data_IF_534099908009
#
_entry.id   IF_534099908009
#
_cell.length_a   1.000
_cell.length_b   1.000
_cell.length_c   1.000
_cell.angle_alpha   90.00
_cell.angle_beta   90.00
_cell.angle_gamma   90.00
#
_symmetry.space_group_name_H-M   'P 1'
#
loop_
_entity.id
_entity.type
_entity.pdbx_description
1 polymer ?
#
# COMPACT_ATOMS: atom_id res chain seq x y z
N UNK A 1 -50.87 -0.85 6.20
CA UNK A 1 -49.11 -0.84 6.09
C UNK A 1 -48.75 -0.16 7.58
N UNK A 2 -49.31 1.02 8.04
CA UNK A 2 -49.32 1.54 9.70
C UNK A 2 -49.17 0.64 10.87
N UNK A 3 -50.39 -0.18 10.74
CA UNK A 3 -50.66 -0.94 12.00
C UNK A 3 -50.21 -2.43 11.90
N UNK A 4 -49.64 -2.66 10.76
CA UNK A 4 -48.73 -4.30 10.75
C UNK A 4 -47.13 -3.44 10.85
N UNK A 5 -46.96 -2.62 10.93
CA UNK A 5 -45.46 -1.67 11.43
C UNK A 5 -45.44 -1.50 12.91
N UNK A 6 -46.26 -1.50 13.73
CA UNK A 6 -46.26 -1.20 14.78
C UNK A 6 -46.98 -2.57 15.52
N UNK A 7 -47.65 -3.43 14.63
CA UNK A 7 -47.58 -4.89 15.19
C UNK A 7 -46.19 -6.06 15.18
N UNK A 8 -45.42 -5.50 14.42
CA UNK A 8 -44.21 -5.49 14.42
C UNK A 8 -43.16 -5.11 15.35
N UNK A 9 -43.11 -4.25 15.34
CA UNK A 9 -42.59 -3.21 16.43
C UNK A 9 -42.47 -3.74 18.28
N UNK A 10 -43.83 -4.18 18.22
CA UNK A 10 -44.49 -4.84 19.56
C UNK A 10 -44.37 -6.10 19.48
N UNK A 11 -43.39 -6.89 18.66
CA UNK A 11 -43.15 -8.38 18.73
C UNK A 11 -42.18 -9.00 19.56
N UNK A 12 -42.27 -10.08 19.62
CA UNK A 12 -40.94 -10.70 20.01
C UNK A 12 -40.20 -10.57 18.97
N UNK A 13 -40.64 -10.40 17.66
CA UNK A 13 -39.24 -10.97 16.41
C UNK A 13 -38.39 -9.93 16.29
N UNK A 14 -39.63 -8.83 16.56
CA UNK A 14 -38.60 -7.19 16.38
C UNK A 14 -37.36 -7.23 17.93
N UNK A 15 -37.67 -7.92 18.88
CA UNK A 15 -36.52 -8.00 20.15
C UNK A 15 -35.82 -8.40 19.48
N UNK A 16 -35.73 -9.88 19.22
CA UNK A 16 -34.45 -10.81 18.44
C UNK A 16 -33.97 -10.03 17.14
N UNK A 17 -34.62 -9.56 16.23
CA UNK A 17 -34.08 -8.91 14.89
C UNK A 17 -32.82 -7.64 15.76
N UNK A 18 -33.63 -7.17 16.84
CA UNK A 18 -32.35 -5.61 17.53
C UNK A 18 -31.14 -6.47 17.77
N UNK A 19 -31.49 -7.50 18.34
CA UNK A 19 -30.49 -7.96 19.43
C UNK A 19 -29.42 -8.95 18.37
N UNK A 20 -30.09 -9.16 17.38
CA UNK A 20 -28.78 -10.06 16.05
C UNK A 20 -27.89 -8.69 15.74
N UNK A 21 -28.73 -7.82 15.33
CA UNK A 21 -28.11 -6.85 14.52
C UNK A 21 -27.07 -6.33 15.25
N UNK A 22 -27.67 -5.47 16.77
CA UNK A 22 -26.90 -4.74 17.51
C UNK A 22 -25.15 -5.89 18.01
N UNK A 23 -25.18 -7.44 17.81
CA UNK A 23 -24.10 -8.20 17.69
C UNK A 23 -23.01 -8.09 16.67
N UNK A 24 -24.06 -8.20 14.99
CA UNK A 24 -23.67 -8.41 13.63
C UNK A 24 -22.61 -6.88 13.56
N UNK A 25 -23.81 -5.58 13.64
CA UNK A 25 -23.07 -4.62 13.62
C UNK A 25 -22.01 -4.16 14.44
N UNK A 26 -21.95 -4.69 15.75
CA UNK A 26 -20.57 -4.56 16.11
C UNK A 26 -19.08 -5.09 15.78
N UNK A 27 -19.14 -6.07 15.04
CA UNK A 27 -18.38 -7.04 14.44
C UNK A 27 -18.10 -6.49 12.88
N UNK A 28 -19.01 -6.17 12.37
CA UNK A 28 -19.44 -5.54 10.77
C UNK A 28 -17.40 -5.20 10.37
N UNK A 29 -17.15 -5.56 9.24
CA UNK A 29 -15.72 -4.82 8.89
C UNK A 29 -15.68 -3.55 8.43
N UNK A 30 -14.39 -3.17 8.11
CA UNK A 30 -15.05 -1.69 7.42
C UNK A 30 -15.57 -1.80 5.76
N UNK A 31 -16.44 -0.60 5.77
CA UNK A 31 -16.97 -0.50 4.78
C UNK A 31 -16.16 -0.47 3.43
N UNK A 32 -16.39 -1.01 2.57
CA UNK A 32 -16.17 -1.33 0.89
C UNK A 32 -16.55 0.08 0.37
N UNK A 33 -15.41 0.55 -0.14
CA UNK A 33 -15.36 1.80 -1.04
C UNK A 33 -14.41 1.96 -2.25
N UNK A 34 -14.70 1.77 -3.57
CA UNK A 34 -13.72 1.92 -4.22
C UNK A 34 -12.55 3.42 -4.43
N UNK A 35 -13.40 4.57 -3.29
CA UNK A 35 -12.95 5.85 -3.62
C UNK A 35 -11.71 6.03 -2.66
N UNK A 36 -10.12 5.93 -2.31
CA UNK A 36 -9.78 6.77 -1.79
C UNK A 36 -10.26 7.74 -0.56
N UNK A 37 -10.98 8.52 -0.95
CA UNK A 37 -11.40 9.14 0.39
C UNK A 37 -12.49 8.41 1.13
N UNK A 38 -12.21 9.00 2.62
CA UNK A 38 -13.10 8.34 3.85
C UNK A 38 -15.05 8.57 3.24
N UNK A 39 -15.87 7.35 3.78
CA UNK A 39 -17.18 8.01 3.66
C UNK A 39 -17.94 8.60 4.77
N UNK A 40 -16.80 9.01 5.90
CA UNK A 40 -17.34 9.76 7.02
C UNK A 40 -17.85 11.18 6.35
N UNK A 41 -19.19 11.98 7.30
CA UNK A 41 -19.65 13.36 6.36
C UNK A 41 -19.79 12.87 4.80
N UNK A 42 -20.01 11.97 4.54
CA UNK A 42 -20.70 11.99 2.99
C UNK A 42 -21.97 11.78 2.86
N UNK A 43 -22.86 12.69 2.21
CA UNK A 43 -23.80 13.38 1.82
C UNK A 43 -24.39 12.38 0.46
N UNK A 44 -25.60 11.43 0.15
CA UNK A 44 -26.18 10.97 -0.78
C UNK A 44 -26.47 12.06 -2.01
N UNK A 45 -26.00 11.91 -3.38
CA UNK A 45 -26.20 12.53 -4.15
C UNK A 45 -27.14 12.35 -5.59
N UNK A 46 -27.32 13.67 -6.07
CA UNK A 46 -28.14 12.76 -7.25
C UNK A 46 -27.67 12.84 -8.25
N UNK A 47 -26.16 13.89 -8.39
CA UNK A 47 -25.22 13.78 -9.58
C UNK A 47 -24.77 12.46 -9.85
N UNK A 48 -25.13 11.57 -10.42
CA UNK A 48 -24.90 9.63 -10.67
C UNK A 48 -23.95 9.93 -11.71
N UNK A 49 -23.13 9.47 -11.71
CA UNK A 49 -22.48 8.65 -13.07
C UNK A 49 -22.93 7.23 -13.09
N UNK A 50 -23.45 6.47 -14.51
CA UNK A 50 -23.83 5.48 -14.88
C UNK A 50 -23.01 5.04 -15.78
N UNK A 51 -22.72 3.52 -15.46
CA UNK A 51 -22.20 2.88 -16.18
C UNK A 51 -22.14 1.42 -16.67
N UNK A 52 -22.61 0.82 -17.61
CA UNK A 52 -22.81 -0.53 -17.99
C UNK A 52 -22.27 -1.39 -18.64
N UNK A 53 -21.53 -2.77 -18.48
CA UNK A 53 -20.71 -3.86 -18.72
C UNK A 53 -21.76 -4.91 -18.52
N UNK A 54 -21.86 -5.40 -19.91
CA UNK A 54 -22.27 -6.97 -20.28
C UNK A 54 -20.87 -7.76 -20.43
N UNK A 55 -20.94 -8.86 -19.53
CA UNK A 55 -20.35 -9.88 -19.38
C UNK A 55 -20.57 -11.12 -20.75
N UNK A 56 -19.66 -11.86 -21.33
CA UNK A 56 -19.62 -12.63 -21.96
C UNK A 56 -20.55 -13.71 -21.71
N UNK A 57 -21.54 -13.82 -22.36
CA UNK A 57 -22.93 -15.19 -22.18
C UNK A 57 -22.13 -16.56 -21.89
N UNK A 58 -21.09 -16.77 -22.64
CA UNK A 58 -20.45 -18.23 -22.85
C UNK A 58 -19.21 -18.33 -21.27
N UNK A 59 -18.49 -17.33 -21.30
CA UNK A 59 -17.67 -17.09 -20.05
C UNK A 59 -18.36 -17.73 -19.12
N UNK A 60 -19.81 -16.77 -18.37
CA UNK A 60 -20.26 -16.93 -17.49
C UNK A 60 -21.20 -18.51 -17.11
N UNK A 61 -21.88 -18.95 -18.62
CA UNK A 61 -22.25 -19.99 -18.43
C UNK A 61 -21.48 -21.63 -17.88
N UNK A 62 -20.31 -21.08 -18.49
CA UNK A 62 -19.22 -22.21 -18.68
C UNK A 62 -19.02 -22.06 -16.83
N UNK A 63 -18.29 -20.80 -16.14
CA UNK A 63 -18.50 -20.63 -14.79
C UNK A 63 -19.08 -21.13 -13.79
N UNK A 64 -20.65 -20.76 -14.21
CA UNK A 64 -21.83 -21.46 -13.00
C UNK A 64 -21.99 -22.85 -13.35
N UNK A 65 -21.89 -23.36 -14.76
CA UNK A 65 -21.62 -24.99 -15.19
C UNK A 65 -20.37 -26.05 -14.22
N UNK A 66 -19.57 -25.13 -14.18
CA UNK A 66 -18.45 -25.79 -13.52
C UNK A 66 -18.63 -26.07 -12.74
N UNK A 67 -19.26 -25.22 -11.69
CA UNK A 67 -19.07 -25.53 -10.21
C UNK A 67 -19.96 -26.81 -9.59
N UNK A 68 -19.31 -27.62 -9.12
CA UNK A 68 -19.82 -28.69 -8.24
C UNK A 68 -20.96 -28.83 -7.54
N UNK A 69 -21.12 -27.94 -6.88
CA UNK A 69 -22.24 -27.75 -6.48
C UNK A 69 -23.15 -26.91 -6.92
N UNK A 70 -24.65 -27.15 -7.32
CA UNK A 70 -25.41 -26.28 -8.04
C UNK A 70 -25.63 -24.95 -7.08
N UNK A 71 -24.47 -24.39 -6.95
CA UNK A 71 -25.19 -22.38 -6.56
C UNK A 71 -26.10 -21.59 -7.78
N UNK A 72 -26.76 -21.14 -7.06
CA UNK A 72 -27.70 -20.51 -7.52
C UNK A 72 -26.87 -19.29 -8.61
N UNK A 73 -27.17 -19.32 -10.13
CA UNK A 73 -26.70 -17.98 -10.51
C UNK A 73 -26.15 -16.87 -9.67
N UNK A 74 -27.63 -16.31 -9.11
CA UNK A 74 -26.84 -14.85 -8.55
C UNK A 74 -26.13 -15.06 -7.45
N UNK A 75 -25.70 -16.10 -6.58
CA UNK A 75 -24.72 -16.03 -5.71
C UNK A 75 -22.95 -16.49 -6.58
N UNK A 76 -22.99 -16.93 -7.81
CA UNK A 76 -22.16 -16.82 -8.94
C UNK A 76 -22.05 -15.09 -9.29
N UNK A 77 -22.37 -14.87 -9.49
CA UNK A 77 -22.75 -13.17 -10.26
C UNK A 77 -22.39 -12.25 -8.62
N UNK A 78 -22.88 -12.28 -7.73
CA UNK A 78 -22.54 -12.03 -6.40
C UNK A 78 -21.10 -12.03 -6.29
N UNK A 79 -20.38 -13.34 -6.46
CA UNK A 79 -19.06 -13.68 -5.87
C UNK A 79 -17.91 -13.14 -6.87
N UNK A 80 -18.33 -13.10 -7.80
CA UNK A 80 -17.85 -12.59 -8.99
C UNK A 80 -17.45 -10.72 -8.80
N UNK A 81 -18.54 -10.48 -8.33
CA UNK A 81 -18.56 -9.29 -8.44
C UNK A 81 -17.94 -8.52 -7.19
N UNK A 82 -18.24 -9.27 -5.97
CA UNK A 82 -17.67 -9.30 -4.51
C UNK A 82 -15.92 -9.06 -4.79
N UNK A 83 -15.55 -9.79 -5.49
CA UNK A 83 -14.34 -10.44 -5.88
C UNK A 83 -13.45 -9.20 -6.33
N UNK A 84 -14.49 -8.61 -7.42
CA UNK A 84 -13.68 -7.11 -8.20
C UNK A 84 -13.80 -6.09 -7.02
N UNK A 85 -14.35 -5.65 -6.28
CA UNK A 85 -14.74 -4.98 -5.06
C UNK A 85 -13.34 -5.12 -4.16
N UNK A 86 -13.65 -6.61 -3.50
CA UNK A 86 -12.28 -6.80 -2.71
C UNK A 86 -10.67 -6.53 -2.85
N UNK A 87 -10.64 -6.72 -4.86
CA UNK A 87 -9.18 -6.24 -5.09
C UNK A 87 -8.98 -4.93 -5.63
N UNK A 88 -10.31 -3.98 -6.26
CA UNK A 88 -9.85 -2.82 -6.31
C UNK A 88 -10.15 -1.98 -5.09
N UNK A 89 -11.17 -2.54 -4.17
CA UNK A 89 -10.55 -1.25 -3.19
C UNK A 89 -9.12 -2.26 -2.16
N UNK A 90 -8.93 -3.14 -1.95
CA UNK A 90 -7.53 -3.25 -1.38
C UNK A 90 -7.88 -4.13 0.00
N UNK A 91 -9.95 -4.55 0.16
CA UNK A 91 -9.63 -5.12 1.68
C UNK A 91 -10.68 -6.54 1.09
N UNK A 92 -9.81 -7.48 2.17
CA UNK A 92 -10.32 -9.10 1.99
C UNK A 92 -11.38 -9.22 2.53
N UNK A 93 -11.96 -8.44 3.65
CA UNK A 93 -13.35 -8.61 4.75
C UNK A 93 -14.05 -7.27 4.27
N UNK A 94 -15.16 -7.27 4.19
CA UNK A 94 -15.80 -5.77 4.39
C UNK A 94 -17.29 -5.65 3.98
N UNK A 95 -17.93 -4.44 4.94
CA UNK A 95 -18.90 -4.13 4.68
C UNK A 95 -19.76 -3.98 3.38
N UNK A 96 -21.02 -4.09 2.68
CA UNK A 96 -21.31 -4.01 1.92
C UNK A 96 -22.87 -3.99 2.24
N UNK A 97 -24.11 -2.90 1.25
CA UNK A 97 -24.84 -2.88 0.92
C UNK A 97 -26.13 -3.89 0.80
N UNK A 98 -26.66 -4.35 0.69
CA UNK A 98 -27.42 -5.88 0.30
C UNK A 98 -29.13 -5.17 0.24
N UNK A 99 -29.96 -5.11 -1.04
CA UNK A 99 -30.99 -4.70 -1.24
C UNK A 99 -32.09 -5.86 -0.57
N UNK A 100 -33.09 -6.13 0.20
CA UNK A 100 -34.02 -6.52 1.00
C UNK A 100 -34.97 -5.61 0.61
N UNK A 101 -36.23 -6.71 0.29
CA UNK A 101 -37.54 -6.21 0.66
C UNK A 101 -37.97 -6.68 2.07
N UNK A 102 -38.77 -5.89 2.68
CA UNK A 102 -39.26 -5.34 4.01
C UNK A 102 -40.53 -6.32 3.90
N UNK A 103 -41.23 -6.42 3.21
CA UNK A 103 -42.27 -7.34 2.65
C UNK A 103 -41.93 -8.18 2.19
N UNK A 104 -42.72 -9.95 2.37
CA UNK A 104 -42.81 -10.79 1.91
C UNK A 104 -44.16 -11.49 1.42
N UNK A 105 -44.40 -11.90 0.28
CA UNK A 105 -45.58 -12.46 -0.35
C UNK A 105 -46.15 -11.25 -1.27
N UNK A 106 -47.73 -11.70 -1.48
CA UNK A 106 -48.85 -10.63 -1.83
C UNK A 106 -48.72 -9.23 -1.11
N UNK A 107 -49.00 -9.37 0.19
CA UNK A 107 -48.75 -7.91 0.78
C UNK A 107 -47.04 -6.98 0.43
N UNK A 108 -45.88 -7.63 -0.59
CA UNK A 108 -45.05 -6.31 -1.09
C UNK A 108 -45.51 -5.77 -2.56
N UNK A 109 -46.02 -6.63 -3.29
CA UNK A 109 -46.85 -6.81 -4.62
C UNK A 109 -48.13 -5.55 -4.39
N UNK A 110 -48.59 -5.61 -3.44
CA UNK A 110 -49.69 -4.75 -3.50
C UNK A 110 -49.63 -3.60 -2.84
N UNK A 111 -48.53 -3.04 -2.52
CA UNK A 111 -47.83 -2.03 -1.57
C UNK A 111 -47.69 -0.90 -2.45
N UNK A 112 -48.30 0.64 -2.25
CA UNK A 112 -47.60 2.05 -2.87
C UNK A 112 -46.66 2.72 -2.07
N UNK A 113 -45.89 2.02 -1.40
CA UNK A 113 -45.24 3.05 -0.73
C UNK A 113 -43.38 2.34 -0.14
N UNK A 114 -42.33 2.75 0.28
CA UNK A 114 -41.07 2.49 0.39
C UNK A 114 -41.14 0.76 0.79
N UNK A 115 -41.33 0.17 0.20
CA UNK A 115 -40.51 -1.25 0.50
C UNK A 115 -39.43 -2.02 0.33
N UNK A 116 -38.43 -1.07 0.65
CA UNK A 116 -36.84 -1.31 0.24
C UNK A 116 -36.10 -1.46 1.74
N UNK A 117 -35.42 -1.92 1.81
CA UNK A 117 -34.54 -2.16 2.73
C UNK A 117 -33.03 -2.19 2.90
N UNK A 118 -31.85 -1.30 2.58
CA UNK A 118 -30.63 -1.40 1.96
C UNK A 118 -29.89 -2.10 3.69
N UNK A 119 -29.78 -3.28 3.64
CA UNK A 119 -28.86 -3.87 5.31
C UNK A 119 -27.69 -4.24 4.80
N UNK A 120 -26.53 -4.30 6.21
CA UNK A 120 -25.18 -4.67 6.11
C UNK A 120 -24.78 -5.88 5.68
N UNK A 121 -24.22 -6.02 4.67
CA UNK A 121 -24.01 -7.66 4.80
C UNK A 121 -22.45 -7.86 4.63
N UNK A 122 -21.82 -9.15 5.40
CA UNK A 122 -20.77 -9.14 5.87
C UNK A 122 -20.16 -9.94 4.60
N UNK A 123 -19.06 -9.41 3.83
CA UNK A 123 -18.23 -9.85 3.00
C UNK A 123 -16.65 -10.97 3.12
N UNK A 124 -16.79 -11.79 2.99
CA UNK A 124 -14.77 -12.21 3.61
C UNK A 124 -14.42 -12.97 2.15
N UNK A 125 -13.97 -12.55 1.82
CA UNK A 125 -12.71 -13.43 0.84
C UNK A 125 -11.69 -13.52 1.38
N UNK A 126 -11.04 -15.37 0.82
CA UNK A 126 -9.82 -15.67 1.50
C UNK A 126 -9.33 -16.12 0.23
N UNK A 127 -8.18 -15.62 0.49
CA UNK A 127 -7.09 -15.53 -1.33
C UNK A 127 -7.13 -16.89 -1.46
N UNK A 128 -7.11 -17.35 -0.57
CA UNK A 128 -6.71 -18.73 -0.73
C UNK A 128 -7.66 -20.02 -1.35
N UNK A 129 -9.55 -19.30 -1.17
CA UNK A 129 -10.52 -19.61 -1.20
C UNK A 129 -10.97 -19.84 -2.51
N UNK A 130 -11.46 -20.65 -3.62
CA UNK A 130 -12.19 -20.51 -4.91
C UNK A 130 -13.28 -19.89 -4.82
N UNK A 131 -13.79 -19.28 -6.12
CA UNK A 131 -15.14 -18.79 -6.42
C UNK A 131 -15.83 -19.23 -5.72
N UNK A 132 -16.07 -20.31 -6.00
CA UNK A 132 -17.49 -21.38 -5.76
C UNK A 132 -17.59 -21.11 -4.27
N UNK A 133 -16.66 -21.03 -3.34
CA UNK A 133 -16.84 -21.75 -1.92
C UNK A 133 -17.07 -20.17 -1.41
N UNK A 134 -16.48 -19.00 -2.27
CA UNK A 134 -17.05 -17.01 -1.93
C UNK A 134 -18.64 -17.29 -2.12
N UNK A 135 -19.34 -17.53 -3.12
CA UNK A 135 -20.50 -17.98 -3.59
C UNK A 135 -21.31 -17.97 -2.66
N UNK A 136 -20.66 -19.52 -2.06
CA UNK A 136 -21.40 -20.53 -1.02
C UNK A 136 -21.37 -19.29 0.58
N UNK A 137 -20.66 -18.97 0.79
CA UNK A 137 -19.89 -18.02 1.92
C UNK A 137 -21.41 -17.12 2.38
N UNK A 138 -21.58 -16.37 1.09
CA UNK A 138 -22.52 -15.43 0.62
C UNK A 138 -23.43 -15.62 0.59
N UNK A 139 -23.94 -16.59 -0.33
CA UNK A 139 -25.27 -17.11 0.02
C UNK A 139 -25.73 -17.61 1.40
N UNK A 140 -25.02 -18.04 2.21
CA UNK A 140 -25.09 -18.38 4.07
C UNK A 140 -25.37 -17.13 4.41
N UNK A 141 -24.73 -16.08 4.37
CA UNK A 141 -24.42 -15.00 5.07
C UNK A 141 -26.17 -14.00 4.61
N UNK A 142 -26.57 -13.87 3.06
CA UNK A 142 -27.64 -13.56 2.88
C UNK A 142 -28.88 -13.97 3.12
N UNK A 143 -28.67 -15.41 3.64
CA UNK A 143 -29.83 -16.64 3.84
C UNK A 143 -29.80 -16.34 6.01
N UNK A 144 -29.08 -16.18 6.47
CA UNK A 144 -28.53 -15.28 7.55
C UNK A 144 -29.63 -13.69 7.49
N UNK A 145 -29.11 -12.91 7.05
CA UNK A 145 -29.63 -11.64 7.68
C UNK A 145 -31.27 -11.58 6.61
N UNK A 146 -31.46 -12.27 5.61
CA UNK A 146 -32.74 -12.52 5.23
C UNK A 146 -34.07 -13.25 6.39
N UNK A 147 -33.51 -13.49 7.14
CA UNK A 147 -34.53 -14.08 8.41
C UNK A 147 -34.22 -12.76 9.32
N UNK A 148 -34.01 -11.78 9.89
CA UNK A 148 -33.53 -10.70 10.38
C UNK A 148 -34.30 -9.27 9.25
N UNK A 149 -34.40 -9.61 7.58
CA UNK A 149 -34.36 -8.47 7.20
C UNK A 149 -36.11 -7.16 6.84
N UNK A 150 -36.63 -7.73 8.19
CA UNK A 150 -37.75 -6.76 8.66
C UNK A 150 -37.35 -5.43 9.62
N UNK A 151 -36.18 -5.48 10.22
CA UNK A 151 -35.22 -4.52 11.11
C UNK A 151 -34.84 -3.41 10.18
N UNK A 152 -35.44 -2.27 10.51
CA UNK A 152 -34.71 -0.88 9.77
C UNK A 152 -33.45 -1.07 9.97
N UNK A 153 -32.90 -0.45 8.68
CA UNK A 153 -31.45 -0.27 9.01
C UNK A 153 -31.03 0.92 9.40
N UNK A 154 -31.99 1.76 9.55
CA UNK A 154 -32.07 3.36 10.53
C UNK A 154 -32.18 2.87 11.88
N UNK A 155 -32.62 2.24 12.18
CA UNK A 155 -32.67 1.75 13.56
C UNK A 155 -31.14 1.02 14.47
N UNK A 156 -30.56 0.15 13.30
CA UNK A 156 -29.83 -0.41 13.50
C UNK A 156 -28.13 0.54 13.89
N UNK A 157 -28.39 2.09 13.31
CA UNK A 157 -27.34 2.73 13.51
C UNK A 157 -27.91 3.80 14.67
N UNK A 158 -28.91 3.90 15.22
CA UNK A 158 -29.80 4.28 16.35
C UNK A 158 -29.22 3.63 17.88
N UNK A 159 -28.99 2.27 17.38
CA UNK A 159 -29.35 1.29 18.56
C UNK A 159 -27.48 0.98 18.91
N UNK A 160 -26.73 1.68 17.51
CA UNK A 160 -25.03 1.64 18.15
C UNK A 160 -25.18 2.97 18.17
N UNK A 161 -25.46 3.86 18.86
CA UNK A 161 -25.33 5.37 19.18
C UNK A 161 -24.61 6.24 17.94
N UNK A 162 -24.36 6.00 16.89
CA UNK A 162 -24.03 6.05 15.62
C UNK A 162 -24.72 6.99 14.84
N UNK A 163 -25.24 8.23 14.97
CA UNK A 163 -25.97 9.36 14.83
C UNK A 163 -25.36 10.45 14.13
N UNK A 164 -25.99 10.52 12.77
CA UNK A 164 -25.18 11.76 11.71
C UNK A 164 -24.21 11.30 10.67
N UNK A 165 -23.18 12.04 11.00
CA UNK A 165 -21.79 12.03 9.75
C UNK A 165 -21.26 10.78 10.17
N UNK A 166 -21.52 10.33 11.20
CA UNK A 166 -20.35 8.86 11.63
C UNK A 166 -20.48 7.83 10.37
N UNK A 167 -19.57 7.36 10.37
CA UNK A 167 -19.08 6.02 9.32
C UNK A 167 -20.20 5.44 9.03
N UNK A 168 -20.14 5.33 7.89
CA UNK A 168 -22.10 4.66 7.04
C UNK A 168 -21.36 2.58 7.87
N UNK A 169 -22.84 1.98 8.08
CA UNK A 169 -22.53 0.75 8.16
C UNK A 169 -21.94 -0.24 6.50
N UNK A 170 -21.97 0.10 5.94
CA UNK A 170 -21.64 0.31 4.32
C UNK A 170 -21.53 1.35 3.17
N UNK A 171 -20.36 1.02 2.63
CA UNK A 171 -20.36 2.12 0.91
C UNK A 171 -20.90 1.42 0.04
N UNK A 172 -20.25 0.80 -0.76
CA UNK A 172 -20.89 -0.44 -1.80
C UNK A 172 -21.79 -1.01 -1.87
N UNK A 173 -22.99 -0.71 -2.18
CA UNK A 173 -24.35 -1.49 -2.34
C UNK A 173 -24.78 -2.59 -3.14
N UNK A 174 -25.17 -3.88 -3.13
CA UNK A 174 -25.37 -4.93 -4.26
C UNK A 174 -27.22 -4.52 -4.44
N UNK A 175 -27.25 -4.81 -5.62
CA UNK A 175 -28.48 -4.94 -5.94
C UNK A 175 -28.90 -6.00 -6.73
N UNK A 176 -29.53 -7.05 -6.72
CA UNK A 176 -30.08 -8.56 -7.35
C UNK A 176 -30.93 -8.01 -8.65
N UNK A 177 -31.26 -8.10 -9.71
CA UNK A 177 -32.55 -7.92 -10.18
C UNK A 177 -32.64 -9.10 -11.23
N UNK A 178 -34.01 -10.29 -11.05
CA UNK A 178 -33.83 -11.06 -11.94
C UNK A 178 -34.73 -11.07 -13.01
N UNK A 179 -35.51 -9.78 -13.12
CA UNK A 179 -36.59 -9.90 -14.04
C UNK A 179 -36.53 -8.33 -14.53
N UNK A 180 -36.61 -8.00 -15.72
CA UNK A 180 -37.49 -6.90 -16.19
C UNK A 180 -38.71 -7.11 -16.22
N UNK A 181 -39.47 -5.75 -15.79
CA UNK A 181 -41.09 -5.55 -15.74
C UNK A 181 -41.28 -5.91 -17.18
N UNK A 182 -41.29 -6.28 -17.99
CA UNK A 182 -41.99 -6.85 -19.08
C UNK A 182 -43.61 -6.42 -19.19
N UNK A 183 -44.21 -4.94 -19.63
CA UNK A 183 -45.27 -4.31 -19.60
C UNK A 183 -45.90 -4.86 -20.56
N UNK A 184 -47.01 -5.59 -20.75
CA UNK A 184 -47.65 -5.80 -21.82
C UNK A 184 -49.18 -5.24 -22.09
N UNK A 185 -49.37 -4.44 -22.74
CA UNK A 185 -50.57 -3.78 -22.90
C UNK A 185 -51.74 -4.05 -23.92
N UNK A 186 -51.76 -5.16 -23.90
CA UNK A 186 -52.72 -5.84 -24.91
C UNK A 186 -52.02 -6.42 -26.08
N UNK A 187 -50.59 -6.68 -25.94
CA UNK A 187 -49.88 -7.30 -27.21
C UNK A 187 -48.87 -5.75 -27.48
N UNK A 188 -49.02 -4.79 -27.02
CA UNK A 188 -48.27 -3.90 -27.12
C UNK A 188 -46.78 -3.47 -26.26
N UNK A 189 -46.14 -3.84 -26.47
CA UNK A 189 -44.87 -4.10 -25.57
C UNK A 189 -44.56 -2.34 -24.80
N UNK A 190 -44.74 -2.70 -23.22
CA UNK A 190 -43.81 -1.40 -22.54
C UNK A 190 -42.25 -1.21 -22.27
N UNK A 191 -41.80 -0.26 -22.62
CA UNK A 191 -40.76 0.10 -22.59
C UNK A 191 -40.27 1.05 -21.33
N UNK A 192 -39.58 0.63 -20.34
CA UNK A 192 -39.20 1.42 -19.30
C UNK A 192 -37.87 1.84 -19.21
N UNK A 193 -38.16 3.68 -19.20
CA UNK A 193 -36.79 4.09 -18.81
C UNK A 193 -36.53 4.64 -17.59
N UNK A 194 -36.11 4.27 -17.14
CA UNK A 194 -34.98 4.91 -15.55
C UNK A 194 -34.27 6.35 -15.39
N UNK A 195 -35.43 7.52 -15.28
CA UNK A 195 -34.71 8.33 -14.81
C UNK A 195 -33.66 9.02 -14.29
N UNK A 196 -34.23 8.33 -13.29
CA UNK A 196 -33.78 8.68 -11.58
C UNK A 196 -33.84 7.73 -10.54
N UNK A 197 -33.00 6.75 -10.18
CA UNK A 197 -32.62 6.35 -9.37
C UNK A 197 -32.72 5.91 -7.77
N UNK A 198 -32.71 7.48 -7.93
CA UNK A 198 -32.34 8.42 -5.71
C UNK A 198 -31.22 8.16 -6.03
N UNK A 199 -30.76 9.19 -5.26
CA UNK A 199 -29.42 9.63 -4.25
C UNK A 199 -28.50 8.70 -3.80
N UNK A 200 -27.48 8.23 -4.35
CA UNK A 200 -26.45 7.39 -4.38
C UNK A 200 -25.18 8.06 -3.02
N UNK A 201 -24.91 7.41 -2.36
CA UNK A 201 -23.59 7.60 -1.15
C UNK A 201 -22.42 7.84 -2.00
N UNK A 202 -21.82 6.46 -2.14
CA UNK A 202 -21.07 5.93 -2.93
C UNK A 202 -20.54 5.50 -4.14
N UNK A 203 -21.27 3.73 -4.11
CA UNK A 203 -20.81 2.96 -4.95
C UNK A 203 -22.32 2.14 -5.26
N UNK A 204 -23.24 2.38 -6.08
CA UNK A 204 -24.34 1.20 -5.85
C UNK A 204 -24.25 -0.02 -7.55
N UNK A 205 -24.29 -1.21 -7.23
CA UNK A 205 -23.62 -1.97 -8.41
C UNK A 205 -25.44 -2.80 -8.44
N UNK A 206 -26.18 -2.69 -9.26
CA UNK A 206 -26.30 -3.34 -9.96
C UNK A 206 -26.52 -4.79 -11.00
N UNK A 207 -26.55 -5.77 -10.60
CA UNK A 207 -26.49 -7.28 -11.60
C UNK A 207 -27.85 -7.31 -12.13
N UNK A 208 -27.92 -7.30 -13.53
CA UNK A 208 -29.38 -8.13 -14.25
C UNK A 208 -28.55 -9.31 -14.85
N UNK A 209 -29.53 -10.29 -15.11
CA UNK A 209 -29.77 -11.29 -15.72
C UNK A 209 -30.99 -11.50 -16.53
N UNK A 210 -30.26 -11.76 -17.52
CA UNK A 210 -31.93 -12.33 -19.01
C UNK A 210 -32.03 -13.43 -18.54
N UNK A 211 -32.99 -13.48 -19.73
CA UNK A 211 -33.58 -14.56 -19.62
C UNK A 211 -32.80 -15.75 -20.40
N UNK A 212 -31.95 -15.21 -21.31
CA UNK A 212 -30.88 -15.72 -21.98
C UNK A 212 -29.78 -16.20 -20.62
N UNK A 213 -29.69 -15.61 -20.17
CA UNK A 213 -28.29 -16.06 -18.76
C UNK A 213 -27.22 -14.65 -19.20
N UNK A 214 -27.44 -13.86 -19.87
CA UNK A 214 -26.79 -12.80 -19.97
C UNK A 214 -26.40 -12.07 -18.40
N UNK A 215 -25.05 -11.87 -18.00
CA UNK A 215 -25.20 -10.95 -17.38
C UNK A 215 -24.41 -9.23 -17.31
N UNK A 216 -25.43 -8.63 -17.35
CA UNK A 216 -25.21 -6.95 -17.07
C UNK A 216 -25.17 -6.56 -16.06
N UNK A 217 -23.76 -5.93 -15.55
CA UNK A 217 -23.32 -5.21 -14.33
C UNK A 217 -23.39 -3.60 -14.46
N UNK A 218 -24.40 -2.89 -14.10
CA UNK A 218 -25.09 -1.47 -14.24
C UNK A 218 -23.95 -0.70 -12.69
N UNK A 219 -22.91 0.04 -13.09
CA UNK A 219 -22.31 1.10 -12.27
C UNK A 219 -23.35 2.34 -11.57
N UNK A 220 -23.95 2.82 -10.55
CA UNK A 220 -24.17 3.99 -10.16
C UNK A 220 -23.45 4.77 -9.23
N UNK A 221 -22.60 5.72 -9.75
CA UNK A 221 -21.91 6.01 -8.91
C UNK A 221 -21.69 7.84 -8.72
N UNK A 222 -21.73 8.06 -7.20
CA UNK A 222 -21.56 9.42 -6.79
C UNK A 222 -20.61 9.69 -7.56
N UNK A 223 -21.15 11.01 -7.95
CA UNK A 223 -19.83 12.30 -9.26
C UNK A 223 -19.02 13.05 -8.68
N UNK A 224 -19.23 13.14 -6.86
CA UNK A 224 -18.21 14.01 -6.73
C UNK A 224 -17.18 13.07 -5.94
N UNK A 225 -17.06 12.10 -5.71
CA UNK A 225 -16.29 10.69 -5.68
C UNK A 225 -15.69 10.12 -6.82
N UNK A 226 -16.13 9.95 -7.81
CA UNK A 226 -15.59 9.08 -8.74
C UNK A 226 -16.03 10.16 -9.98
N UNK A 227 -14.51 9.71 -10.48
CA UNK A 227 -14.25 10.54 -12.05
C UNK A 227 -15.10 9.18 -13.21
N UNK A 228 -15.49 9.50 -14.11
CA UNK A 228 -16.04 8.55 -14.99
C UNK A 228 -15.22 7.39 -15.75
N UNK A 229 -13.63 8.28 -15.90
CA UNK A 229 -13.10 7.54 -17.07
C UNK A 229 -12.35 6.46 -16.10
N UNK A 230 -12.12 6.83 -14.56
CA UNK A 230 -11.57 6.08 -13.97
C UNK A 230 -12.59 4.32 -13.48
N UNK A 231 -13.72 4.67 -13.33
CA UNK A 231 -15.05 4.30 -13.33
C UNK A 231 -14.86 3.07 -14.39
N UNK A 232 -14.73 3.85 -15.73
CA UNK A 232 -15.01 2.84 -17.11
C UNK A 232 -13.79 1.74 -16.49
N UNK A 233 -12.54 2.27 -16.62
CA UNK A 233 -11.45 1.52 -16.83
C UNK A 233 -11.09 0.11 -15.08
N UNK A 234 -11.64 0.80 -14.12
CA UNK A 234 -12.39 -0.34 -13.41
C UNK A 234 -13.07 -1.64 -13.95
N UNK A 235 -14.56 -0.60 -14.35
CA UNK A 235 -15.61 -2.18 -15.10
C UNK A 235 -14.61 -2.68 -15.81
N UNK A 236 -14.42 -2.86 -16.68
CA UNK A 236 -13.45 -3.03 -17.72
C UNK A 236 -12.76 -3.92 -17.26
N UNK A 237 -12.28 -4.49 -16.15
CA UNK A 237 -11.36 -5.49 -15.49
C UNK A 237 -12.12 -6.47 -15.29
N UNK A 238 -13.61 -6.20 -15.23
CA UNK A 238 -15.20 -7.38 -14.78
C UNK A 238 -14.83 -8.54 -15.88
N UNK A 239 -14.57 -8.29 -17.05
CA UNK A 239 -14.85 -9.11 -17.46
C UNK A 239 -13.51 -9.88 -18.10
N UNK A 240 -11.89 -9.42 -17.84
CA UNK A 240 -11.16 -10.36 -17.59
C UNK A 240 -10.84 -11.04 -16.56
N UNK A 241 -11.63 -10.74 -15.19
CA UNK A 241 -11.66 -11.72 -14.15
C UNK A 241 -12.66 -12.80 -14.58
N UNK A 242 -13.91 -12.58 -14.85
CA UNK A 242 -14.88 -13.23 -15.51
C UNK A 242 -14.08 -14.85 -16.38
N UNK A 243 -13.29 -14.22 -17.57
CA UNK A 243 -12.25 -15.16 -18.35
C UNK A 243 -11.49 -16.49 -17.67
N UNK A 244 -10.67 -15.60 -16.79
CA UNK A 244 -10.04 -16.46 -16.00
C UNK A 244 -10.48 -17.52 -15.35
N UNK A 245 -11.47 -16.54 -14.33
CA UNK A 245 -12.50 -18.37 -13.60
C UNK A 245 -13.55 -19.17 -14.15
N UNK A 246 -13.98 -18.84 -15.80
CA UNK A 246 -14.40 -19.35 -16.80
C UNK A 246 -13.59 -20.72 -17.24
N UNK A 247 -12.11 -20.30 -17.54
CA UNK A 247 -10.99 -21.15 -18.06
C UNK A 247 -10.31 -21.87 -16.73
N UNK A 248 -10.51 -21.64 -15.58
CA UNK A 248 -9.73 -22.08 -14.20
C UNK A 248 -10.71 -21.85 -13.39
N UNK A 249 -12.18 -22.73 -13.17
CA UNK A 249 -12.97 -22.70 -11.61
C UNK A 249 -12.30 -22.88 -10.71
N UNK A 250 -11.45 -23.94 -10.41
CA UNK A 250 -10.48 -24.21 -9.39
C UNK A 250 -9.46 -23.30 -9.09
N UNK A 251 -9.28 -22.32 -9.91
CA UNK A 251 -8.11 -20.96 -9.15
C UNK A 251 -8.61 -20.38 -7.76
N UNK A 252 -7.53 -20.37 -6.96
CA UNK A 252 -7.67 -19.49 -5.72
C UNK A 252 -7.95 -17.86 -6.26
N UNK A 253 -9.06 -17.43 -5.26
CA UNK A 253 -9.34 -16.00 -5.77
C UNK A 253 -8.19 -15.16 -5.49
N UNK A 254 -6.71 -15.30 -4.78
CA UNK A 254 -5.86 -14.47 -4.77
C UNK A 254 -4.71 -14.60 -5.78
N UNK A 255 -4.60 -15.39 -6.57
CA UNK A 255 -4.15 -15.66 -7.75
C UNK A 255 -4.73 -14.74 -9.55
N UNK A 256 -6.12 -14.33 -9.23
CA UNK A 256 -6.43 -13.58 -10.42
C UNK A 256 -6.09 -12.34 -10.14
N UNK A 257 -5.50 -11.87 -11.81
CA UNK A 257 -5.20 -10.99 -12.31
C UNK A 257 -6.08 -9.72 -12.80
N UNK A 258 -5.63 -8.64 -12.25
CA UNK A 258 -6.80 -7.56 -12.96
C UNK A 258 -6.29 -6.75 -13.70
N UNK A 259 -4.47 -7.04 -14.08
CA UNK A 259 -3.88 -5.76 -14.85
C UNK A 259 -4.40 -6.32 -16.39
N UNK A 260 -4.83 -4.89 -16.79
CA UNK A 260 -5.06 -4.76 -18.23
C UNK A 260 -3.36 -4.51 -18.81
N UNK A 261 -3.76 -5.57 -20.54
CA UNK A 261 -3.02 -4.93 -21.33
C UNK A 261 -1.95 -3.38 -21.61
N UNK A 262 -2.82 -1.99 -21.07
CA UNK A 262 -2.67 -0.90 -20.77
C UNK A 262 -1.65 -0.43 -19.44
N UNK A 263 -2.39 -1.62 -18.35
CA UNK A 263 -1.73 -1.38 -16.71
C UNK A 263 -0.29 -2.06 -16.83
N UNK A 264 -0.28 -3.11 -18.12
CA UNK A 264 1.46 -3.83 -18.23
C UNK A 264 2.29 -3.00 -18.50
N UNK A 265 1.81 -2.15 -19.89
CA UNK A 265 2.49 -1.41 -20.64
C UNK A 265 2.78 -0.08 -19.77
N UNK A 266 2.16 0.43 -19.04
CA UNK A 266 2.17 1.80 -18.00
C UNK A 266 3.65 0.82 -17.11
N UNK A 267 3.31 -0.64 -16.53
CA UNK A 267 4.07 -0.36 -15.55
C UNK A 267 5.74 -1.03 -16.05
N UNK A 268 5.63 -1.66 -17.54
CA UNK A 268 6.59 -1.65 -18.26
C UNK A 268 7.75 -0.50 -18.86
N UNK A 269 6.73 0.92 -18.67
CA UNK A 269 7.40 1.71 -18.95
C UNK A 269 7.97 3.48 -18.24
N UNK A 270 7.07 2.84 -16.98
CA UNK A 270 7.35 3.39 -15.54
C UNK A 270 8.68 2.68 -14.94
N UNK A 271 9.12 1.42 -15.21
CA UNK A 271 10.12 0.46 -14.64
C UNK A 271 11.28 0.41 -15.39
N UNK A 272 11.34 0.74 -17.04
CA UNK A 272 12.11 1.31 -18.11
C UNK A 272 13.04 2.18 -17.42
N UNK A 273 13.74 2.15 -16.20
CA UNK A 273 14.80 3.38 -15.74
C UNK A 273 16.37 2.74 -15.99
N UNK A 274 16.37 1.87 -16.84
CA UNK A 274 17.64 0.95 -17.14
C UNK A 274 18.80 1.80 -17.91
N UNK A 275 19.71 1.93 -17.54
CA UNK A 275 20.80 2.80 -18.01
C UNK A 275 22.17 2.51 -17.64
N UNK A 276 23.20 2.50 -18.40
CA UNK A 276 24.49 1.99 -18.07
C UNK A 276 25.24 2.57 -17.27
N UNK A 277 25.85 1.93 -15.87
CA UNK A 277 26.54 3.58 -14.89
C UNK A 277 27.60 2.77 -14.80
N UNK A 278 28.97 3.48 -14.86
CA UNK A 278 29.88 3.27 -14.97
C UNK A 278 30.41 3.17 -13.27
N UNK A 279 31.16 1.33 -13.86
CA UNK A 279 31.81 0.67 -12.24
C UNK A 279 33.12 1.41 -11.79
N UNK A 280 32.41 2.49 -10.86
CA UNK A 280 33.37 3.85 -10.14
C UNK A 280 33.28 3.82 -8.88
N UNK A 281 34.11 3.51 -7.60
CA UNK A 281 33.82 3.97 -6.25
C UNK A 281 34.01 5.49 -6.04
N UNK A 282 32.77 5.60 -4.42
CA UNK A 282 32.94 7.19 -4.65
C UNK A 282 34.30 7.64 -4.29
N UNK A 283 35.26 7.15 -3.41
CA UNK A 283 36.59 7.70 -3.75
C UNK A 283 37.28 7.94 -4.94
N UNK A 284 36.71 6.53 -6.15
CA UNK A 284 37.54 6.84 -7.41
C UNK A 284 36.98 8.16 -7.54
N UNK A 285 35.33 8.53 -7.95
CA UNK A 285 35.02 9.72 -8.59
C UNK A 285 35.37 10.85 -7.76
N UNK A 286 36.02 11.21 -6.12
CA UNK A 286 36.59 12.17 -5.63
C UNK A 286 38.07 12.55 -6.54
N UNK A 287 38.92 11.18 -6.54
CA UNK A 287 40.07 11.61 -6.83
C UNK A 287 39.89 11.72 -8.05
N UNK A 288 39.25 11.88 -9.16
CA UNK A 288 39.17 12.30 -10.16
C UNK A 288 38.66 13.58 -10.71
N UNK A 289 37.61 14.04 -9.42
CA UNK A 289 37.04 15.50 -9.46
C UNK A 289 38.46 16.36 -8.77
N UNK A 290 39.50 15.53 -7.97
CA UNK A 290 40.30 16.44 -7.49
C UNK A 290 41.82 17.05 -8.55
N UNK A 291 41.50 15.83 -9.02
CA UNK A 291 42.42 16.02 -10.43
C UNK A 291 42.11 16.75 -11.79
N UNK A 292 40.63 17.09 -11.71
CA UNK A 292 40.08 17.98 -13.12
C UNK A 292 40.03 19.46 -11.94
N UNK A 293 39.62 19.59 -10.86
CA UNK A 293 39.60 21.12 -10.47
C UNK A 293 40.32 21.16 -9.23
N UNK A 294 41.81 20.76 -8.87
CA UNK A 294 42.35 20.71 -7.86
C UNK A 294 42.27 21.97 -7.01
N UNK A 295 42.32 22.93 -7.52
CA UNK A 295 42.14 24.44 -6.68
C UNK A 295 40.71 24.94 -6.31
N UNK A 296 39.81 24.12 -6.88
CA UNK A 296 38.75 24.40 -6.65
C UNK A 296 37.48 24.30 -5.04
N UNK A 297 36.86 25.64 -4.75
CA UNK A 297 36.46 24.97 -2.92
C UNK A 297 35.77 23.87 -3.21
N UNK A 298 36.29 22.86 -2.29
CA UNK A 298 35.57 21.65 -1.86
C UNK A 298 34.55 21.35 -0.62
N UNK A 299 35.01 21.60 0.35
CA UNK A 299 34.57 21.27 1.91
C UNK A 299 34.62 22.77 2.62
N UNK A 300 33.79 23.07 3.61
CA UNK A 300 34.09 24.32 3.82
C UNK A 300 33.36 24.51 5.15
N UNK A 301 33.65 24.64 6.37
CA UNK A 301 32.74 25.31 7.87
C UNK A 301 33.09 26.62 8.42
N UNK A 302 33.30 26.72 9.15
CA UNK A 302 33.27 28.45 10.18
C UNK A 302 34.84 28.37 10.35
N UNK A 303 35.46 27.53 10.38
CA UNK A 303 36.83 27.72 10.74
C UNK A 303 38.21 27.13 9.25
N UNK A 304 37.56 25.85 9.04
CA UNK A 304 38.21 25.95 7.74
C UNK A 304 37.72 25.82 6.30
N UNK A 305 38.00 25.82 5.21
CA UNK A 305 38.15 25.97 3.89
C UNK A 305 39.31 24.95 2.93
N UNK A 306 38.68 24.02 2.40
CA UNK A 306 39.53 23.08 1.62
C UNK A 306 39.21 23.39 0.60
N UNK A 307 40.42 23.27 -0.69
CA UNK A 307 40.62 23.05 -1.92
C UNK A 307 40.01 21.43 -2.33
N UNK A 308 40.04 20.95 -3.20
CA UNK A 308 39.65 19.66 -3.39
C UNK A 308 40.80 18.79 -3.26
N UNK A 309 41.67 19.35 -3.89
CA UNK A 309 43.58 19.44 -3.59
C UNK A 309 43.84 19.01 -2.05
N UNK A 310 43.62 19.56 -1.00
CA UNK A 310 43.66 19.59 0.14
C UNK A 310 42.71 18.74 0.92
N UNK A 311 41.54 18.61 0.30
CA UNK A 311 40.34 17.90 0.46
C UNK A 311 40.97 16.30 0.50
N UNK A 312 41.25 16.19 -0.76
CA UNK A 312 42.21 14.77 -1.13
C UNK A 312 43.31 14.47 -0.16
N UNK A 313 43.86 15.15 0.11
CA UNK A 313 45.13 15.32 0.74
C UNK A 313 45.33 14.40 2.21
N UNK A 314 44.24 15.61 3.07
CA UNK A 314 43.26 15.00 4.25
C UNK A 314 42.68 13.77 4.18
N UNK A 315 42.34 13.35 3.25
CA UNK A 315 41.23 12.07 3.33
C UNK A 315 42.34 11.07 3.34
N UNK A 316 43.41 11.05 2.61
CA UNK A 316 44.57 10.41 2.05
C UNK A 316 45.42 9.91 3.27
N UNK A 317 45.62 10.97 3.67
CA UNK A 317 46.37 11.28 5.64
C UNK A 317 45.74 10.13 6.52
N UNK A 318 44.34 10.34 6.47
CA UNK A 318 43.55 9.73 7.28
C UNK A 318 42.97 8.30 6.95
N UNK A 319 43.13 7.80 5.77
CA UNK A 319 42.64 6.47 5.52
C UNK A 319 44.20 5.69 5.62
N UNK A 320 45.37 6.45 5.45
CA UNK A 320 46.85 5.66 6.29
C UNK A 320 46.39 5.73 7.37
N UNK A 321 46.19 6.37 8.52
CA UNK A 321 46.26 6.56 9.88
C UNK A 321 44.79 5.20 10.38
N UNK A 322 44.01 5.15 9.54
CA UNK A 322 43.01 4.11 9.62
C UNK A 322 43.76 2.75 9.30
N UNK A 323 44.18 2.57 7.85
CA UNK A 323 45.14 1.26 7.98
C UNK A 323 46.51 0.67 9.15
N UNK A 324 47.13 2.06 9.26
CA UNK A 324 47.91 1.80 10.22
C UNK A 324 47.74 1.08 11.78
N UNK A 325 46.09 1.40 11.73
CA UNK A 325 45.53 0.95 13.03
C UNK A 325 44.91 0.06 12.86
N UNK A 326 44.79 -0.80 11.54
CA UNK A 326 44.90 -2.21 11.63
C UNK A 326 43.46 -2.31 10.57
N UNK A 327 42.22 -1.13 10.85
CA UNK A 327 41.54 -1.08 9.43
C UNK A 327 41.50 -1.84 7.95
N UNK A 328 40.75 -2.58 7.44
CA UNK A 328 41.08 -3.67 6.65
C UNK A 328 39.72 -3.28 5.83
N UNK A 329 39.81 -3.44 4.08
CA UNK A 329 38.61 -3.50 3.46
C UNK A 329 37.51 -4.47 4.16
N UNK A 330 36.34 -3.91 4.27
CA UNK A 330 35.14 -4.58 4.59
C UNK A 330 35.39 -4.42 6.26
N UNK A 331 36.24 -4.03 7.17
CA UNK A 331 36.07 -3.40 8.32
C UNK A 331 34.59 -2.16 8.27
N UNK A 332 33.85 -2.52 9.43
CA UNK A 332 33.29 -1.36 9.99
C UNK A 332 34.34 -0.43 11.23
N UNK A 333 34.13 1.00 10.83
CA UNK A 333 34.78 1.96 11.79
C UNK A 333 33.16 3.28 11.61
N UNK A 334 33.27 2.96 13.52
CA UNK A 334 32.36 3.92 14.14
C UNK A 334 32.70 5.32 13.90
N UNK A 335 31.83 6.20 13.77
CA UNK A 335 32.18 7.67 13.77
C UNK A 335 31.09 8.52 14.90
N UNK A 336 31.45 9.35 16.01
CA UNK A 336 30.99 9.71 16.76
C UNK A 336 31.84 11.27 16.82
N UNK A 337 31.37 12.27 15.75
CA UNK A 337 31.81 13.31 15.56
C UNK A 337 31.05 14.12 15.35
N UNK A 338 31.11 15.50 15.83
CA UNK A 338 29.78 16.72 15.52
C UNK A 338 30.04 17.08 13.93
N UNK A 339 29.06 17.75 13.55
CA UNK A 339 29.11 18.30 12.65
C UNK A 339 30.08 19.54 11.85
N UNK A 340 31.06 19.19 11.30
CA UNK A 340 32.25 19.64 10.94
C UNK A 340 32.83 19.67 9.46
N UNK A 341 33.88 19.99 9.40
CA UNK A 341 34.59 19.52 7.72
C UNK A 341 35.46 17.85 8.41
N UNK A 342 35.79 18.03 9.51
CA UNK A 342 35.95 16.48 10.15
C UNK A 342 35.61 15.37 10.10
N UNK A 343 34.05 15.34 10.35
CA UNK A 343 33.07 14.50 9.68
C UNK A 343 32.70 14.37 8.53
N UNK A 344 32.89 15.13 7.54
CA UNK A 344 33.02 14.46 5.86
C UNK A 344 34.91 13.55 5.65
N UNK A 345 35.33 14.47 6.27
CA UNK A 345 36.79 13.84 5.94
C UNK A 345 37.01 12.29 6.09
N UNK A 346 36.90 12.13 7.59
CA UNK A 346 36.35 10.76 8.29
C UNK A 346 35.59 9.61 7.25
N UNK A 347 34.67 10.68 6.92
CA UNK A 347 33.40 9.39 6.19
C UNK A 347 34.36 9.09 4.43
N UNK A 348 34.74 10.25 3.97
CA UNK A 348 35.75 9.71 2.97
C UNK A 348 36.98 9.71 3.00
N UNK A 349 37.60 9.28 4.36
CA UNK A 349 38.70 8.23 4.29
C UNK A 349 38.59 7.16 4.89
N UNK A 350 36.96 6.51 5.53
CA UNK A 350 36.60 5.00 6.00
C UNK A 350 36.73 4.26 4.13
N UNK A 351 35.93 5.10 3.64
CA UNK A 351 35.36 4.72 2.05
C UNK A 351 36.62 4.71 1.51
N UNK A 352 38.17 5.17 1.71
CA UNK A 352 39.05 5.20 0.92
C UNK A 352 39.78 4.38 1.44
N UNK A 353 39.56 3.79 2.80
CA UNK A 353 39.87 2.97 2.65
C UNK A 353 39.63 1.20 2.57
N UNK A 354 38.68 1.15 1.84
CA UNK A 354 37.78 0.25 1.64
C UNK A 354 36.49 0.04 2.50
N UNK A 355 36.45 0.84 3.56
CA UNK A 355 35.85 0.29 5.02
C UNK A 355 34.35 1.16 4.98
N UNK A 356 33.30 0.09 5.94
CA UNK A 356 32.33 1.03 6.21
C UNK A 356 32.27 1.82 6.91
N UNK A 357 31.55 2.97 7.12
CA UNK A 357 31.37 3.85 8.39
C UNK A 357 29.56 3.42 9.10
N UNK A 358 29.76 3.55 10.21
CA UNK A 358 28.66 3.26 10.90
C UNK A 358 28.20 4.73 12.23
N UNK A 359 27.50 5.92 11.34
CA UNK A 359 27.56 7.29 12.16
C UNK A 359 27.04 6.81 13.55
N UNK A 360 27.25 7.45 14.58
CA UNK A 360 26.53 7.21 15.82
C UNK A 360 26.71 8.69 16.47
N UNK A 361 24.95 9.11 16.25
CA UNK A 361 24.50 10.21 17.32
C UNK A 361 24.98 10.22 18.66
N UNK A 362 25.71 11.21 19.25
CA UNK A 362 25.91 11.49 20.49
C UNK A 362 25.09 12.47 21.25
N UNK A 363 24.23 12.58 20.69
CA UNK A 363 22.27 12.90 21.36
C UNK A 363 22.10 11.91 21.76
N UNK A 364 22.28 10.35 21.64
CA UNK A 364 21.70 9.49 22.35
C UNK A 364 21.90 8.97 23.70
N UNK A 365 20.99 8.03 24.44
CA UNK A 365 21.78 7.37 25.53
C UNK A 365 22.82 6.75 25.42
N UNK A 366 23.81 6.28 26.48
CA UNK A 366 25.01 5.65 26.41
C UNK A 366 24.42 3.88 26.37
N UNK A 367 23.17 3.68 26.86
CA UNK A 367 22.68 2.18 26.67
C UNK A 367 22.70 1.77 25.15
N UNK A 368 22.40 3.04 24.45
CA UNK A 368 21.84 3.01 23.08
C UNK A 368 23.32 2.59 21.99
N UNK A 369 24.34 3.64 21.87
CA UNK A 369 25.24 3.59 21.38
C UNK A 369 25.86 2.09 21.95
N UNK A 370 26.36 1.81 23.14
CA UNK A 370 26.48 0.53 23.77
C UNK A 370 26.31 -0.78 22.55
N UNK A 371 24.84 -0.62 22.63
CA UNK A 371 24.03 -1.62 21.86
C UNK A 371 24.53 -1.80 20.50
N UNK A 372 24.49 -0.30 19.60
CA UNK A 372 24.83 -0.53 18.39
C UNK A 372 26.10 -0.75 17.79
N UNK A 373 27.21 -0.62 19.46
CA UNK A 373 28.30 -0.93 19.03
C UNK A 373 29.09 -2.75 19.15
N UNK A 374 27.82 -2.80 20.47
CA UNK A 374 28.03 -4.61 20.10
C UNK A 374 27.07 -5.08 19.08
N UNK A 375 26.31 -5.55 18.50
CA UNK A 375 25.81 -5.40 16.77
C UNK A 375 26.70 -5.07 15.75
N UNK A 376 27.56 -4.13 15.29
CA UNK A 376 28.33 -3.66 14.89
C UNK A 376 29.68 -3.91 14.55
N UNK A 377 30.13 -3.98 16.22
CA UNK A 377 31.93 -4.58 16.41
C UNK A 377 32.34 -3.87 15.70
N UNK A 378 32.87 -2.71 15.40
CA UNK A 378 33.29 -2.10 14.73
C UNK A 378 34.99 -2.49 15.32
N UNK A 379 36.09 -2.13 14.05
CA UNK A 379 37.13 -2.29 14.47
C UNK A 379 37.92 -1.18 15.17
N UNK A 380 37.18 0.77 14.69
CA UNK A 380 37.80 1.32 15.55
C UNK A 380 36.35 2.34 15.37
N UNK A 381 37.17 3.35 16.69
CA UNK A 381 35.77 4.30 16.55
C UNK A 381 36.99 5.78 16.62
N UNK A 382 36.57 6.70 15.43
CA UNK A 382 36.76 7.83 15.76
C UNK A 382 35.93 8.54 15.93
N UNK A 383 36.03 9.60 17.09
CA UNK A 383 35.61 10.93 18.39
C UNK A 383 36.72 12.06 18.19
N UNK A 384 35.87 12.65 18.81
CA UNK A 384 36.68 13.85 19.42
C UNK A 384 37.18 13.84 20.76
N UNK A 385 38.04 14.58 21.61
CA UNK A 385 38.62 14.60 22.57
C UNK A 385 37.76 14.62 23.37
N UNK A 386 36.63 15.46 23.55
CA UNK A 386 35.48 15.92 24.64
C UNK A 386 34.15 14.74 24.88
N UNK A 387 34.26 13.74 23.57
CA UNK A 387 33.61 12.52 23.81
C UNK A 387 34.45 11.11 23.76
N UNK A 388 36.00 11.38 24.49
CA UNK A 388 36.87 9.90 24.25
C UNK A 388 36.33 9.18 25.94
N UNK A 389 35.99 9.86 26.68
CA UNK A 389 36.03 8.88 27.99
C UNK A 389 34.45 8.17 27.71
N UNK A 390 33.58 8.93 26.99
CA UNK A 390 32.37 7.84 26.65
C UNK A 390 32.31 6.66 25.74
N UNK A 391 33.44 6.77 24.97
CA UNK A 391 33.62 5.57 24.35
C UNK A 391 34.60 4.95 24.84
N UNK A 392 35.47 5.23 25.69
CA UNK A 392 36.37 4.40 26.63
C UNK A 392 36.71 3.06 26.44
N UNK A 393 35.24 2.67 26.98
CA UNK A 393 35.40 1.25 27.24
C UNK A 393 34.62 0.45 26.25
N UNK A 394 34.27 1.04 25.01
CA UNK A 394 33.82 0.01 23.90
C UNK A 394 34.57 -0.09 22.60
N UNK A 395 35.80 -0.30 22.62
CA UNK A 395 36.72 -0.21 21.86
C UNK A 395 38.01 0.90 21.13
N UNK A 396 38.66 0.45 20.42
CA UNK A 396 39.78 1.14 19.71
C UNK A 396 39.34 2.95 19.58
N UNK A 397 40.01 3.72 20.02
CA UNK A 397 39.38 5.08 19.78
C UNK A 397 40.99 5.74 18.85
N UNK A 398 40.09 5.98 18.18
CA UNK A 398 40.71 7.26 17.25
C UNK A 398 40.65 8.64 17.37
N UNK A 399 41.31 9.88 17.73
CA UNK A 399 41.10 10.99 17.77
C UNK A 399 40.91 11.76 16.43
N UNK A 400 40.24 12.31 16.27
CA UNK A 400 40.17 13.52 15.00
C UNK A 400 39.47 14.76 14.83
N UNK A 401 40.06 15.90 15.33
CA UNK A 401 39.59 17.06 15.42
C UNK A 401 40.30 18.24 14.51
N UNK A 402 41.55 17.70 13.77
CA UNK A 402 42.45 18.19 13.72
C UNK A 402 42.61 17.94 12.45
N UNK A 403 43.74 19.23 11.44
CA UNK A 403 43.85 18.62 10.07
C UNK A 403 45.19 17.81 10.40
N UNK A 404 45.25 16.55 9.47
CA UNK A 404 46.73 15.85 10.06
C UNK A 404 48.23 15.95 8.70
N UNK A 405 49.07 16.58 9.56
CA UNK A 405 50.04 16.39 8.55
C UNK A 405 50.15 15.69 7.02
N UNK A 406 50.41 16.61 6.02
CA UNK A 406 50.14 15.98 5.00
C UNK A 406 51.46 15.66 4.10
N UNK A 407 52.03 13.90 4.06
CA UNK A 407 53.32 13.57 3.10
C UNK A 407 53.05 13.82 1.64
N UNK A 408 53.55 15.26 1.01
CA UNK A 408 53.22 15.14 0.05
C UNK A 408 53.86 13.94 -1.03
N UNK A 409 54.79 13.05 -0.71
CA UNK A 409 55.64 12.43 -1.35
C UNK A 409 54.61 10.53 -1.59
N UNK A 410 53.53 10.42 -0.93
CA UNK A 410 53.22 9.32 -0.49
C UNK A 410 51.92 8.86 -1.55
N UNK A 411 51.93 7.71 -2.24
CA UNK A 411 50.85 7.62 -3.13
C UNK A 411 49.29 6.62 -2.14
N UNK A 412 48.32 7.63 -3.14
CA UNK A 412 47.32 6.99 -2.78
C UNK A 412 47.00 5.96 -2.26
N UNK A 413 46.37 5.21 -1.09
CA UNK A 413 45.84 3.98 -0.82
C UNK A 413 44.81 3.74 -1.30
N UNK A 414 44.51 3.52 -2.95
CA UNK A 414 43.16 3.18 -3.62
C UNK A 414 43.11 1.46 -3.07
N UNK A 415 43.22 1.53 -2.00
CA UNK A 415 42.01 0.16 -1.62
C UNK A 415 40.91 0.11 -1.65
N UNK A 416 40.25 1.30 -1.75
CA UNK A 416 38.98 1.02 -2.21
C UNK A 416 38.14 -0.44 -2.95
N UNK A 417 36.77 -0.81 -3.15
CA UNK A 417 36.83 -2.11 -3.73
C UNK A 417 36.32 -1.68 -4.71
N UNK A 418 38.01 -3.00 -5.81
CA UNK A 418 37.89 -3.27 -6.67
C UNK A 418 36.90 -3.97 -7.58
N UNK A 419 36.47 -2.99 -8.58
CA UNK A 419 35.37 -3.92 -9.44
C UNK A 419 35.49 -5.27 -10.00
N UNK A 420 36.74 -5.36 -10.21
CA UNK A 420 37.07 -7.01 -10.57
C UNK A 420 36.67 -8.04 -9.03
N UNK A 421 36.57 -7.30 -8.29
CA UNK A 421 36.32 -8.36 -6.96
C UNK A 421 34.50 -8.94 -6.93
N UNK A 422 34.05 -10.34 -7.78
CA UNK A 422 32.83 -10.30 -8.22
C UNK A 422 32.33 -11.21 -6.69
N UNK A 423 31.27 -10.35 -5.73
CA UNK A 423 30.76 -11.57 -5.23
C UNK A 423 30.26 -10.26 -3.66
N UNK A 424 30.75 -9.29 -3.90
CA UNK A 424 30.34 -7.92 -2.40
C UNK A 424 29.76 -7.09 -3.05
N UNK A 425 28.06 -7.20 -3.07
CA UNK A 425 27.18 -5.82 -2.87
C UNK A 425 27.81 -5.39 -1.48
N UNK A 426 28.75 -3.95 -1.70
CA UNK A 426 29.71 -3.72 -0.31
C UNK A 426 28.72 -2.54 0.10
N UNK A 427 28.79 -2.67 1.48
CA UNK A 427 27.94 -1.82 2.10
C UNK A 427 29.00 -0.76 2.60
N UNK A 428 28.89 0.22 2.02
CA UNK A 428 29.23 1.80 2.12
C UNK A 428 28.82 2.13 3.78
N UNK A 429 27.86 2.31 4.25
CA UNK A 429 27.78 2.46 5.63
C UNK A 429 26.35 1.61 6.16
N UNK A 430 25.82 1.72 7.29
CA UNK A 430 25.68 1.14 8.13
C UNK A 430 24.58 2.05 8.77
N UNK A 431 23.10 2.08 8.41
CA UNK A 431 22.05 3.17 9.26
C UNK A 431 21.52 1.90 10.69
N UNK A 432 21.15 2.36 11.71
CA UNK A 432 20.21 1.70 12.62
C UNK A 432 18.92 2.67 12.74
N UNK A 433 17.87 2.32 12.29
CA UNK A 433 16.71 2.98 12.16
C UNK A 433 15.85 2.71 13.76
N UNK A 434 15.54 4.00 13.90
CA UNK A 434 14.57 3.98 15.60
C UNK A 434 13.51 2.97 15.11
N UNK A 435 12.97 1.98 16.19
CA UNK A 435 12.17 1.04 15.72
C UNK A 435 11.01 1.44 16.72
N UNK A 436 10.14 1.64 15.48
CA UNK A 436 8.71 2.05 15.84
C UNK A 436 7.97 0.80 17.08
N UNK A 437 8.17 0.78 18.31
CA UNK A 437 6.95 0.21 18.96
C UNK A 437 5.55 -0.07 18.72
N UNK A 438 5.44 -1.21 17.85
CA UNK A 438 4.38 -1.53 17.73
C UNK A 438 3.63 -2.47 18.64
N UNK A 439 2.67 -2.36 19.95
CA UNK A 439 2.42 -3.17 20.78
C UNK A 439 1.97 -4.73 20.03
N UNK A 440 2.73 -5.37 20.66
CA UNK A 440 3.27 -6.85 20.61
C UNK A 440 3.76 -7.48 19.59
N UNK A 441 5.09 -8.15 20.12
CA UNK A 441 5.93 -9.07 19.38
C UNK A 441 7.29 -8.50 19.12
N UNK A 442 8.10 -8.45 19.96
CA UNK A 442 9.86 -8.23 19.79
C UNK A 442 10.42 -8.81 18.60
N UNK A 443 10.23 -8.05 16.91
CA UNK A 443 11.12 -8.76 16.24
C UNK A 443 10.81 -7.02 15.48
N UNK A 444 12.01 -6.05 15.82
CA UNK A 444 12.78 -5.11 15.42
C UNK A 444 13.54 -5.27 14.06
N UNK A 445 12.63 -4.78 12.91
CA UNK A 445 13.12 -5.21 11.58
C UNK A 445 14.50 -4.50 11.02
N UNK A 446 15.68 -5.90 11.34
CA UNK A 446 17.06 -5.44 11.41
C UNK A 446 17.68 -5.31 9.44
N UNK A 447 16.81 -3.81 9.33
CA UNK A 447 17.55 -4.26 7.63
C UNK A 447 18.95 -3.27 7.46
N UNK A 448 19.91 -3.48 7.31
CA UNK A 448 20.82 -2.43 7.15
C UNK A 448 20.86 -1.58 5.47
N UNK A 449 20.67 -0.40 5.25
CA UNK A 449 20.36 0.42 4.14
C UNK A 449 21.90 -0.14 3.53
N UNK A 450 22.23 -0.40 1.57
CA UNK A 450 23.60 0.30 1.18
C UNK A 450 22.48 1.29 -0.03
N UNK A 451 23.78 2.46 0.07
CA UNK A 451 23.77 3.41 -1.04
C UNK A 451 24.74 3.40 -1.79
N UNK A 452 24.98 2.94 -3.17
CA UNK A 452 25.89 2.53 -4.40
C UNK A 452 26.18 3.73 -5.61
N UNK A 453 27.29 3.89 -5.66
CA UNK A 453 28.17 4.88 -6.24
C UNK A 453 26.62 5.22 -7.37
N UNK A 454 26.18 4.20 -7.83
CA UNK A 454 25.00 4.14 -9.17
C UNK A 454 23.80 5.32 -8.83
N UNK A 455 23.46 5.90 -6.98
CA UNK A 455 22.57 6.61 -6.97
C UNK A 455 23.45 7.64 -6.58
N UNK A 456 24.81 8.06 -6.88
CA UNK A 456 25.13 9.23 -6.99
C UNK A 456 25.13 9.62 -8.51
N UNK A 457 25.86 9.09 -9.10
CA UNK A 457 25.84 9.24 -10.29
C UNK A 457 24.08 9.71 -11.41
N UNK A 458 23.23 8.59 -10.90
CA UNK A 458 22.19 9.14 -11.09
C UNK A 458 21.87 10.36 -10.67
N UNK A 459 22.03 10.42 -9.69
CA UNK A 459 21.38 11.96 -8.83
C UNK A 459 22.27 13.41 -9.59
N UNK A 460 23.32 12.76 -10.00
CA UNK A 460 24.10 13.92 -10.52
C UNK A 460 23.40 14.13 -12.01
N UNK A 461 22.97 13.43 -12.65
CA UNK A 461 22.69 13.43 -14.04
C UNK A 461 21.14 14.22 -14.09
N UNK A 462 20.32 13.49 -13.36
CA UNK A 462 18.88 14.35 -13.20
C UNK A 462 19.02 15.73 -12.24
N UNK A 463 19.95 16.16 -11.48
CA UNK A 463 19.34 17.49 -11.12
C UNK A 463 20.31 18.35 -11.99
N UNK A 464 21.26 17.97 -12.52
CA UNK A 464 22.54 19.05 -13.60
C UNK A 464 23.66 19.67 -11.89
N UNK A 465 24.02 18.34 -11.41
CA UNK A 465 25.31 18.95 -10.15
C UNK A 465 25.90 19.83 -10.85
N UNK A 466 26.13 21.29 -11.34
CA UNK A 466 26.82 22.31 -11.39
C UNK A 466 27.16 22.97 -9.97
N UNK A 467 25.95 22.51 -8.90
CA UNK A 467 25.50 22.96 -7.83
C UNK A 467 24.73 22.07 -6.85
N UNK A 468 25.15 21.55 -6.04
CA UNK A 468 24.53 20.65 -4.54
C UNK A 468 24.09 19.10 -5.02
N UNK A 469 24.66 18.64 -4.96
CA UNK A 469 24.90 16.82 -4.75
C UNK A 469 25.72 16.23 -3.38
N UNK A 470 26.20 17.30 -2.64
CA UNK A 470 26.43 16.89 -1.51
C UNK A 470 25.97 17.99 -0.07
N UNK A 471 25.29 17.61 0.24
CA UNK A 471 24.68 17.55 1.58
C UNK A 471 24.74 16.17 2.23
N UNK A 472 25.64 15.68 2.81
CA UNK A 472 25.59 14.50 3.52
C UNK A 472 26.05 15.40 4.97
#
# INVERSE_FOLDING_TARGET
>A
MVAEYQRYQQSATCQRDAAFWLNKAQQLPAPATLCPQPLAGQTPTTRIHRLSQLCDRQDFTQLVNASPQQFSVADMALALVALWVSRLSGHGSFSAGFIFMRRTGSAALCANGPVINVLPIEMHLDPQATLCEIAGGIGRELKTVRRHQRYEAEQIQRDLGRIGDAQPLYGTVFNFKMFDFQLDFGGIEGITHELASGPVRDLEIALYLDEAGTLKVDLLANAERYQRDELAAHLQRLPLLLRQFAARPQMPIGEADLLTEQDRQLLARVNDTAHPVAAQTLSGLLAEQAQKTPDAPALRDAQYRFSYRETREQVTALARQLTAQGVQPGDIVAVALPRSVFLSLALMAIVEAGAAYLPLDTGYPDERLGMMLEDAVPRLIITEPTQQARFADKGEILLFDSPLAVDCAAEAILSGPNAASPGLHHLYFRFYRAAERRAGGASGDRQPFAVDAASVSTGGERCGAAENAMQL
#
